data_IF_971910082802
#
_entry.id   IF_971910082802
#
_cell.length_a   1.000
_cell.length_b   1.000
_cell.length_c   1.000
_cell.angle_alpha   90.00
_cell.angle_beta   90.00
_cell.angle_gamma   90.00
#
_symmetry.space_group_name_H-M   'P 1'
#
loop_
_entity.id
_entity.type
_entity.pdbx_description
1 polymer ?
#
# COMPACT_ATOMS: atom_id res chain seq x y z
N UNK A 1 13.76 -23.95 -4.36
CA UNK A 1 12.42 -24.71 -4.05
C UNK A 1 11.93 -23.92 -2.73
N UNK A 2 11.85 -22.90 -2.29
CA UNK A 2 12.12 -22.54 -1.05
C UNK A 2 10.06 -22.01 -0.90
N UNK A 3 9.34 -22.55 -0.54
CA UNK A 3 7.89 -22.65 0.54
C UNK A 3 6.52 -22.18 -0.48
N UNK A 4 6.24 -23.39 -0.96
CA UNK A 4 4.76 -23.38 -1.62
C UNK A 4 3.76 -23.56 -0.76
N UNK A 5 3.74 -22.53 0.62
CA UNK A 5 2.48 -22.58 1.37
C UNK A 5 2.56 -20.96 2.24
N UNK A 6 3.44 -20.28 2.13
CA UNK A 6 3.28 -18.69 3.63
C UNK A 6 2.57 -17.78 1.76
N UNK A 7 1.17 -17.51 2.46
CA UNK A 7 0.74 -16.89 2.15
C UNK A 7 1.27 -15.38 1.09
N UNK A 8 1.32 -15.05 -0.01
CA UNK A 8 1.99 -14.02 -1.07
C UNK A 8 1.61 -12.80 -0.09
N UNK A 9 0.44 -13.04 -0.25
CA UNK A 9 -0.31 -11.62 0.56
C UNK A 9 0.80 -11.22 1.96
N UNK A 10 0.83 -12.06 2.82
CA UNK A 10 1.49 -11.68 3.81
C UNK A 10 3.14 -11.03 3.11
N UNK A 11 4.03 -11.38 2.32
CA UNK A 11 5.12 -10.18 2.21
C UNK A 11 4.67 -9.13 1.28
N UNK A 12 3.98 -9.11 0.36
CA UNK A 12 3.68 -7.97 -0.69
C UNK A 12 3.74 -6.53 0.24
N UNK A 13 4.60 -5.94 0.58
CA UNK A 13 4.45 -4.21 0.71
C UNK A 13 4.22 -2.85 0.16
N UNK A 14 3.95 -2.02 0.64
CA UNK A 14 3.54 -0.80 0.12
C UNK A 14 4.02 -0.73 -1.08
N UNK A 15 5.80 -0.22 -1.14
CA UNK A 15 6.61 -0.14 -2.00
C UNK A 15 6.06 -0.94 -3.21
N UNK A 16 5.56 -1.99 -3.39
CA UNK A 16 5.75 -2.82 -4.52
C UNK A 16 4.46 -2.99 -5.12
N UNK A 17 3.04 -2.40 -4.60
CA UNK A 17 2.27 -1.76 -5.47
C UNK A 17 1.65 -0.44 -5.51
N UNK A 18 2.31 0.30 -5.06
CA UNK A 18 2.15 2.27 -4.49
C UNK A 18 2.28 2.58 -6.37
N UNK A 19 1.60 3.48 -6.60
CA UNK A 19 1.92 4.38 -8.05
C UNK A 19 3.14 5.51 -7.04
N UNK A 20 4.31 5.95 -7.80
CA UNK A 20 5.34 6.63 -7.59
C UNK A 20 4.69 7.75 -7.73
N UNK A 21 4.88 9.02 -6.94
CA UNK A 21 4.23 10.20 -7.07
C UNK A 21 5.92 11.18 -7.68
N UNK A 22 5.45 11.59 -8.55
CA UNK A 22 7.07 12.81 -8.82
C UNK A 22 6.97 14.07 -7.25
N UNK A 23 5.91 14.67 -7.61
CA UNK A 23 5.64 15.96 -6.98
C UNK A 23 5.82 15.28 -5.06
N UNK A 24 6.67 16.59 -4.74
CA UNK A 24 7.20 16.78 -3.07
C UNK A 24 6.17 16.95 -2.28
N UNK A 25 4.93 16.10 -2.38
CA UNK A 25 3.88 16.30 -0.96
C UNK A 25 5.00 15.98 0.34
N UNK A 26 4.90 17.00 0.91
CA UNK A 26 5.70 16.54 2.39
C UNK A 26 4.29 16.41 3.24
N UNK A 27 4.52 15.49 4.26
CA UNK A 27 3.58 15.42 5.60
C UNK A 27 2.74 16.41 6.15
N UNK A 28 3.36 17.80 5.89
CA UNK A 28 3.09 19.05 6.02
C UNK A 28 1.68 19.31 5.52
N UNK A 29 1.34 19.11 4.41
CA UNK A 29 0.46 19.51 3.43
C UNK A 29 -0.97 18.52 2.96
N UNK A 30 -0.46 17.22 3.90
CA UNK A 30 -1.49 15.87 4.34
C UNK A 30 -2.36 16.67 5.41
N UNK A 31 -3.59 16.32 5.28
CA UNK A 31 -4.41 16.63 6.73
C UNK A 31 -4.60 15.64 7.35
N UNK A 32 -4.77 15.37 8.69
CA UNK A 32 -5.09 14.28 9.60
C UNK A 32 -6.49 13.61 9.09
N UNK A 33 -7.15 13.82 7.95
CA UNK A 33 -7.83 12.85 7.51
C UNK A 33 -7.11 12.08 6.56
N UNK A 34 -5.89 12.06 5.77
CA UNK A 34 -5.54 11.04 4.31
C UNK A 34 -4.97 10.11 5.17
N UNK A 35 -5.25 8.83 4.64
CA UNK A 35 -4.84 7.56 4.90
C UNK A 35 -3.32 7.62 4.20
N UNK A 36 -2.25 7.12 5.46
CA UNK A 36 -1.00 7.03 5.08
C UNK A 36 -0.51 6.30 6.06
N UNK A 37 0.38 5.45 4.60
CA UNK A 37 1.28 4.23 5.35
C UNK A 37 2.61 4.49 5.26
N UNK A 38 3.43 3.57 5.77
CA UNK A 38 5.08 3.38 5.61
C UNK A 38 5.05 2.65 4.41
N UNK A 39 6.87 3.13 3.91
CA UNK A 39 6.62 1.95 2.50
C UNK A 39 7.35 0.48 2.82
N UNK A 40 7.13 0.24 4.04
CA UNK A 40 7.43 -1.12 4.76
C UNK A 40 6.18 -2.07 5.03
N UNK A 41 4.89 -1.24 4.82
CA UNK A 41 3.31 -1.82 4.99
C UNK A 41 3.09 -3.03 5.31
N UNK A 42 2.54 -3.69 5.46
CA UNK A 42 2.27 -4.64 4.47
C UNK A 42 0.61 -4.73 4.27
N UNK A 43 0.56 -5.78 3.61
CA UNK A 43 -0.94 -5.73 2.20
C UNK A 43 -2.37 -5.84 3.19
N UNK A 44 -1.90 -6.35 4.74
CA UNK A 44 -2.73 -6.64 5.34
C UNK A 44 -3.03 -5.25 5.78
N UNK A 45 -2.62 -4.57 6.46
CA UNK A 45 -2.33 -3.10 7.09
C UNK A 45 -2.89 -2.43 6.19
N UNK A 46 -2.69 -2.21 4.73
CA UNK A 46 -3.08 -1.72 3.47
C UNK A 46 -4.75 -1.87 3.14
N UNK A 47 -5.00 -2.90 3.47
CA UNK A 47 -6.57 -3.30 3.38
C UNK A 47 -7.19 -3.37 4.45
N UNK A 48 -6.52 -3.36 5.75
CA UNK A 48 -7.43 -2.68 6.71
C UNK A 48 -7.83 -0.81 6.78
N UNK A 49 -6.67 -0.26 6.51
CA UNK A 49 -6.95 0.99 6.65
C UNK A 49 -7.62 1.18 5.34
N UNK A 50 -7.69 0.91 4.17
CA UNK A 50 -9.02 0.89 2.92
C UNK A 50 -10.57 0.74 3.59
N UNK A 51 -10.64 -0.73 4.34
CA UNK A 51 -11.82 -0.63 4.88
C UNK A 51 -12.35 0.01 5.48
N UNK A 52 -11.57 0.97 6.97
CA UNK A 52 -11.57 1.54 7.28
C UNK A 52 -12.34 3.14 7.10
N UNK A 53 -11.21 3.48 6.14
CA UNK A 53 -11.66 4.83 5.68
C UNK A 53 -11.26 4.68 3.96
N UNK A 54 -12.49 5.15 3.40
CA UNK A 54 -12.51 4.62 1.96
C UNK A 54 -11.77 5.81 1.28
N UNK A 55 -10.88 5.88 0.38
CA UNK A 55 -9.71 6.91 -0.78
C UNK A 55 -8.24 6.59 -0.53
N UNK A 56 -7.83 7.00 -1.33
CA UNK A 56 -6.57 6.94 -1.31
C UNK A 56 -5.65 6.85 -0.34
N UNK A 57 -4.36 5.96 -0.59
CA UNK A 57 -3.82 5.87 0.44
C UNK A 57 -2.38 6.02 0.37
N UNK A 58 -1.86 7.31 0.83
CA UNK A 58 -0.64 8.07 0.87
C UNK A 58 0.76 6.86 1.23
N UNK A 59 1.87 6.10 0.48
CA UNK A 59 2.74 5.86 0.77
C UNK A 59 3.66 6.99 1.47
N UNK A 60 4.74 6.72 2.52
CA UNK A 60 4.95 7.84 2.80
C UNK A 60 6.70 7.06 3.38
N UNK A 61 7.78 7.82 3.07
CA UNK A 61 9.42 7.61 3.02
C UNK A 61 9.58 8.51 4.68
N UNK A 62 9.78 7.91 5.54
CA UNK A 62 10.48 9.13 6.64
C UNK A 62 8.73 10.14 6.76
N UNK A 63 9.71 11.63 5.85
CA UNK A 63 8.58 12.40 6.46
C UNK A 63 7.73 13.31 4.64
N UNK A 64 8.45 12.66 3.91
CA UNK A 64 8.11 12.42 2.57
C UNK A 64 7.02 11.61 1.71
N UNK A 65 6.11 11.92 0.95
CA UNK A 65 4.97 11.34 0.43
C UNK A 65 5.45 10.88 -0.94
N UNK A 66 5.86 9.35 -1.02
CA UNK A 66 6.47 8.96 -2.46
C UNK A 66 5.63 8.26 -2.83
N UNK A 67 4.66 7.59 -2.66
CA UNK A 67 3.64 7.05 -3.67
C UNK A 67 2.03 7.58 -3.33
N UNK A 68 1.07 6.62 -3.88
CA UNK A 68 -0.27 6.79 -3.86
C UNK A 68 -0.42 5.17 -4.10
N UNK A 69 -1.49 4.52 -3.09
CA UNK A 69 -2.21 3.65 -3.27
C UNK A 69 -3.98 3.43 -3.66
N UNK A 70 -4.23 3.31 -4.97
CA UNK A 70 -5.52 3.28 -5.10
C UNK A 70 -6.11 2.07 -5.06
N UNK A 71 -7.60 1.80 -4.84
CA UNK A 71 -8.43 0.95 -4.23
C UNK A 71 -8.39 -0.11 -4.95
N UNK A 72 -8.18 0.54 -6.74
CA UNK A 72 -8.03 -0.88 -7.67
C UNK A 72 -6.76 -1.50 -7.50
N UNK A 73 -5.46 -0.61 -7.47
CA UNK A 73 -4.10 -1.42 -6.66
C UNK A 73 -4.23 -2.65 -5.94
N UNK A 74 -5.02 -2.30 -5.09
CA UNK A 74 -4.85 -3.24 -3.48
C UNK A 74 -5.81 -4.82 -4.85
N UNK A 75 -6.84 -4.64 -5.26
CA UNK A 75 -7.73 -5.35 -5.53
C UNK A 75 -7.01 -6.40 -6.74
N UNK A 76 -6.04 -5.33 -7.48
CA UNK A 76 -5.13 -6.43 -8.43
C UNK A 76 -3.98 -7.19 -8.11
N UNK A 77 -3.60 -6.35 -6.75
CA UNK A 77 -2.63 -7.17 -6.10
C UNK A 77 -3.10 -8.64 -5.59
N UNK A 78 -4.54 -8.45 -4.92
CA UNK A 78 -5.19 -9.45 -4.34
C UNK A 78 -5.55 -10.44 -4.99
N UNK A 79 -5.79 -10.65 -6.79
CA UNK A 79 -6.65 -11.48 -7.48
C UNK A 79 -4.51 -12.11 -8.49
N UNK A 80 -4.33 -11.32 -8.35
CA UNK A 80 -2.13 -11.82 -8.65
C UNK A 80 -1.60 -12.73 -7.67
N UNK A 81 -2.00 -12.30 -6.42
CA UNK A 81 -2.08 -12.82 -5.07
C UNK A 81 -2.37 -14.16 -4.80
N UNK A 82 -3.46 -14.52 -5.78
CA UNK A 82 -4.86 -15.52 -5.51
C UNK A 82 -4.40 -16.65 -6.65
N UNK A 83 -3.98 -16.04 -7.53
CA UNK A 83 -3.68 -17.01 -9.39
C UNK A 83 -2.37 -17.75 -8.89
N UNK A 84 -1.68 -17.62 -8.17
CA UNK A 84 -0.42 -18.29 -7.98
C UNK A 84 -0.15 -19.25 -7.31
N UNK A 85 -1.61 -19.93 -6.74
CA UNK A 85 -1.41 -20.96 -5.73
C UNK A 85 -1.88 -22.77 -6.16
#
# INVERSE_FOLDING_TARGET
NFVAGISRLKVVKAHAIMKSIVTELSMKTLSARNNVVNLDASLTEIIEMSIQRPGDIYVMDAEKVVGVIEQSDILKTVIEGTETS
#
